data_IF_005495036479
#
_entry.id   IF_005495036479
#
_cell.length_a   1.000
_cell.length_b   1.000
_cell.length_c   1.000
_cell.angle_alpha   90.00
_cell.angle_beta   90.00
_cell.angle_gamma   90.00
#
_symmetry.space_group_name_H-M   'P 1'
#
loop_
_entity.id
_entity.type
_entity.pdbx_description
1 polymer ?
#
# COMPACT_ATOMS: atom_id res chain seq x y z
N UNK A 1 44.21 37.64 -21.11
CA UNK A 1 43.50 36.80 -20.69
C UNK A 1 43.00 36.73 -19.58
N UNK A 2 43.08 37.72 -18.44
CA UNK A 2 41.46 37.78 -17.26
C UNK A 2 40.51 37.66 -17.94
N UNK A 3 39.87 38.13 -18.83
CA UNK A 3 38.40 37.74 -19.40
C UNK A 3 38.35 36.53 -19.65
N UNK A 4 39.21 35.44 -20.12
CA UNK A 4 38.56 34.30 -20.68
C UNK A 4 38.14 33.45 -19.37
N UNK A 5 39.20 33.82 -18.54
CA UNK A 5 39.29 32.84 -17.19
C UNK A 5 37.61 33.25 -16.26
N UNK A 6 37.32 34.75 -16.25
CA UNK A 6 35.81 34.73 -15.99
C UNK A 6 34.50 33.90 -17.05
N UNK A 7 34.78 33.65 -18.45
CA UNK A 7 33.98 33.05 -19.19
C UNK A 7 33.76 31.77 -18.31
N UNK A 8 34.86 30.73 -18.72
CA UNK A 8 35.06 29.16 -17.99
C UNK A 8 34.79 29.20 -16.97
N UNK A 9 34.79 30.19 -15.73
CA UNK A 9 34.58 30.02 -14.26
C UNK A 9 32.58 29.99 -14.22
N UNK A 10 32.49 30.95 -15.23
CA UNK A 10 31.00 31.21 -15.34
C UNK A 10 30.30 30.37 -15.83
N UNK A 11 30.70 29.57 -17.09
CA UNK A 11 30.61 28.10 -17.44
C UNK A 11 31.07 27.21 -16.73
N UNK A 12 31.69 26.50 -16.15
CA UNK A 12 31.47 25.43 -14.98
C UNK A 12 30.40 25.69 -13.88
N UNK A 13 30.31 27.36 -13.49
CA UNK A 13 29.14 26.91 -12.23
C UNK A 13 27.74 26.68 -12.88
N UNK A 14 27.34 27.65 -14.28
CA UNK A 14 26.18 26.88 -14.86
C UNK A 14 25.76 25.31 -15.04
N UNK A 15 26.94 24.61 -15.17
CA UNK A 15 27.19 23.43 -15.43
C UNK A 15 26.38 22.52 -13.95
N UNK A 16 26.64 23.33 -13.12
CA UNK A 16 26.37 22.26 -11.63
C UNK A 16 24.80 22.83 -11.58
N UNK A 17 24.33 23.67 -12.01
CA UNK A 17 22.73 23.18 -12.09
C UNK A 17 22.60 21.92 -12.91
N UNK A 18 22.94 20.92 -12.78
CA UNK A 18 22.05 19.81 -13.08
C UNK A 18 20.36 19.84 -12.58
N UNK A 19 19.13 20.26 -13.07
CA UNK A 19 18.29 20.34 -12.71
C UNK A 19 18.40 19.12 -12.47
N UNK A 20 18.62 18.10 -11.07
CA UNK A 20 17.91 17.02 -10.24
C UNK A 20 16.16 17.09 -10.92
N UNK A 21 15.75 16.58 -11.64
CA UNK A 21 14.40 16.03 -12.11
C UNK A 21 13.77 15.67 -11.23
N UNK A 22 12.92 16.22 -9.91
CA UNK A 22 12.73 15.58 -9.02
C UNK A 22 11.83 14.09 -9.25
N UNK A 23 12.49 13.18 -8.65
CA UNK A 23 11.61 12.16 -9.11
C UNK A 23 10.32 11.71 -8.46
N UNK A 24 9.68 11.10 -9.39
CA UNK A 24 8.28 10.67 -9.11
C UNK A 24 8.85 9.54 -7.48
N UNK A 25 8.48 9.17 -6.47
CA UNK A 25 8.59 7.84 -5.51
C UNK A 25 7.85 7.04 -5.79
N UNK A 26 7.50 6.75 -7.29
CA UNK A 26 6.78 5.49 -7.70
C UNK A 26 8.27 5.00 -8.85
N UNK A 27 9.10 5.88 -9.23
CA UNK A 27 10.41 5.58 -10.04
C UNK A 27 11.20 6.01 -9.43
N UNK A 28 11.44 5.66 -7.98
CA UNK A 28 13.11 6.34 -7.50
C UNK A 28 12.75 5.07 -6.47
N UNK A 29 13.92 3.96 -6.29
CA UNK A 29 14.52 3.17 -5.77
C UNK A 29 14.83 3.38 -4.13
N UNK A 30 15.12 5.03 -4.00
CA UNK A 30 15.77 5.41 -2.54
C UNK A 30 14.04 5.47 -1.86
N UNK A 31 13.20 5.65 -2.54
CA UNK A 31 11.68 5.20 -1.90
C UNK A 31 11.12 4.68 -1.96
N UNK A 32 11.10 3.12 -1.00
CA UNK A 32 10.08 2.53 -1.15
C UNK A 32 8.99 2.66 0.00
N UNK A 33 9.27 3.25 0.66
CA UNK A 33 7.89 3.82 1.89
C UNK A 33 8.69 5.02 2.38
N UNK A 34 7.40 5.65 2.53
CA UNK A 34 7.01 6.77 3.70
C UNK A 34 5.75 6.52 5.02
N UNK A 35 6.68 6.63 6.12
CA UNK A 35 5.76 5.93 7.03
C UNK A 35 4.95 5.40 7.51
N UNK A 36 5.10 4.13 6.43
CA UNK A 36 5.22 2.83 6.25
C UNK A 36 5.31 2.02 7.72
N UNK A 37 4.75 1.63 8.64
CA UNK A 37 5.40 0.49 9.70
C UNK A 37 6.11 -0.53 9.79
N UNK A 38 7.16 -0.93 10.60
CA UNK A 38 7.43 -2.25 10.45
C UNK A 38 7.04 -3.25 9.79
N UNK A 39 7.55 -4.09 9.36
CA UNK A 39 7.06 -5.21 9.25
C UNK A 39 6.19 -6.22 10.18
N UNK A 40 5.70 -7.01 10.75
CA UNK A 40 5.55 -7.80 11.85
C UNK A 40 4.79 -8.62 12.17
N UNK A 41 4.40 -9.86 13.10
CA UNK A 41 3.50 -11.08 13.06
C UNK A 41 2.10 -10.37 13.16
N UNK A 42 1.34 -10.85 11.96
CA UNK A 42 0.04 -10.51 12.33
C UNK A 42 -0.64 -10.95 13.33
N UNK A 43 -1.43 -9.80 14.10
CA UNK A 43 -2.14 -10.31 14.82
C UNK A 43 -3.86 -9.75 15.25
N UNK A 44 -4.52 -10.06 16.52
CA UNK A 44 -6.11 -9.46 16.01
C UNK A 44 -6.20 -8.76 17.66
N UNK A 45 -6.08 -7.62 18.27
CA UNK A 45 -6.45 -7.52 19.46
C UNK A 45 -7.86 -7.87 19.97
N UNK A 46 -7.60 -8.05 21.17
CA UNK A 46 -8.92 -8.61 22.41
C UNK A 46 -8.91 -7.81 23.40
N UNK A 47 -10.06 -7.30 23.79
CA UNK A 47 -9.89 -6.47 25.04
C UNK A 47 -9.70 -7.60 26.46
N UNK A 48 -10.07 -9.13 26.15
CA UNK A 48 -9.52 -10.07 27.43
C UNK A 48 -9.18 -11.26 26.48
N UNK A 49 -9.31 -12.45 27.59
CA UNK A 49 -9.15 -13.61 26.92
C UNK A 49 -10.12 -14.27 26.72
N UNK A 50 -11.39 -14.07 27.68
CA UNK A 50 -12.41 -14.82 27.25
C UNK A 50 -13.47 -14.55 25.79
N UNK A 51 -13.01 -13.04 25.76
CA UNK A 51 -13.93 -12.57 23.90
C UNK A 51 -12.80 -13.23 22.92
N UNK A 52 -11.47 -13.83 23.11
CA UNK A 52 -10.70 -14.26 21.72
C UNK A 52 -10.92 -15.96 22.14
N UNK A 53 -11.51 -16.57 23.59
CA UNK A 53 -11.84 -18.21 23.14
C UNK A 53 -12.75 -18.18 22.82
N UNK A 54 -13.94 -17.38 23.00
CA UNK A 54 -15.42 -17.15 22.64
C UNK A 54 -15.47 -16.87 21.11
N UNK A 55 -14.39 -16.45 19.90
CA UNK A 55 -14.28 -16.51 18.82
C UNK A 55 -14.36 -17.67 17.50
N UNK A 56 -15.19 -17.64 16.60
CA UNK A 56 -14.85 -18.49 16.06
C UNK A 56 -13.29 -18.62 14.99
N UNK A 57 -12.93 -17.88 15.02
CA UNK A 57 -11.57 -17.78 14.37
C UNK A 57 -10.21 -18.09 15.68
N UNK A 58 -10.71 -18.14 16.54
CA UNK A 58 -9.64 -18.97 17.77
C UNK A 58 -9.70 -20.75 17.37
N UNK A 59 -10.55 -21.28 16.71
CA UNK A 59 -10.75 -22.48 16.05
C UNK A 59 -10.78 -22.56 14.88
N UNK A 60 -11.02 -21.37 14.25
CA UNK A 60 -10.87 -21.31 12.38
C UNK A 60 -9.59 -20.30 12.44
N UNK A 61 -8.70 -20.22 12.17
CA UNK A 61 -7.77 -19.06 11.94
C UNK A 61 -8.30 -18.09 11.13
N UNK A 62 -8.35 -18.92 9.59
CA UNK A 62 -8.84 -18.25 8.66
C UNK A 62 -10.51 -17.60 8.38
N UNK A 63 -10.61 -17.47 9.52
CA UNK A 63 -11.91 -16.44 9.64
C UNK A 63 -12.03 -15.36 10.25
N UNK A 64 -12.48 -14.37 9.68
CA UNK A 64 -11.67 -12.70 10.02
C UNK A 64 -12.86 -13.12 11.26
N UNK A 65 -11.88 -12.26 12.45
CA UNK A 65 -12.70 -11.94 13.97
C UNK A 65 -13.65 -11.02 14.34
N UNK A 66 -14.82 -11.41 14.77
CA UNK A 66 -15.69 -10.35 15.28
C UNK A 66 -16.03 -9.89 16.42
N UNK A 67 -15.02 -9.95 17.60
CA UNK A 67 -15.02 -9.86 19.02
C UNK A 67 -13.57 -8.68 18.97
N UNK A 68 -12.79 -9.00 18.25
CA UNK A 68 -11.31 -7.85 18.23
C UNK A 68 -11.93 -6.60 18.10
N UNK A 69 -10.69 -5.47 18.51
CA UNK A 69 -10.89 -4.34 18.14
C UNK A 69 -10.33 -3.99 16.76
N UNK A 70 -11.05 -4.67 15.69
CA UNK A 70 -11.20 -4.14 14.60
C UNK A 70 -12.41 -3.44 13.78
N UNK A 71 -12.13 -3.28 12.69
CA UNK A 71 -13.23 -2.19 11.77
C UNK A 71 -12.83 -2.85 10.46
N UNK A 72 -13.83 -4.02 9.62
CA UNK A 72 -13.89 -4.22 8.30
C UNK A 72 -14.10 -2.98 7.10
N UNK A 73 -13.10 -2.41 6.69
CA UNK A 73 -13.42 -1.41 5.49
C UNK A 73 -13.83 -2.25 3.95
N UNK A 74 -13.76 -3.45 4.18
CA UNK A 74 -14.13 -4.09 2.81
C UNK A 74 -15.50 -3.19 2.47
N UNK A 75 -15.64 -3.99 1.01
CA UNK A 75 -17.18 -3.62 0.36
C UNK A 75 -17.29 -2.30 -0.34
N UNK A 76 -18.11 -1.58 -0.55
CA UNK A 76 -17.86 -0.51 -1.23
C UNK A 76 -17.37 0.52 -0.78
N UNK A 77 -16.26 1.14 -2.49
CA UNK A 77 -15.82 2.15 -2.08
C UNK A 77 -15.63 2.76 -3.35
N UNK A 78 -15.84 4.31 -2.87
CA UNK A 78 -15.77 5.29 -4.46
C UNK A 78 -13.93 4.91 -5.20
N UNK A 79 -14.68 5.04 -6.83
CA UNK A 79 -13.55 5.05 -7.20
C UNK A 79 -13.51 5.88 -8.44
N UNK A 80 -12.13 6.25 -8.71
CA UNK A 80 -11.85 7.02 -9.86
C UNK A 80 -10.74 6.39 -10.72
N UNK A 81 -10.96 5.96 -11.97
CA UNK A 81 -9.85 5.65 -12.70
C UNK A 81 -9.04 6.37 -13.37
N UNK A 82 -7.57 6.55 -13.52
CA UNK A 82 -6.87 7.59 -14.70
C UNK A 82 -5.79 6.14 -15.44
N UNK A 83 -5.77 6.49 -16.57
CA UNK A 83 -5.27 5.94 -17.67
C UNK A 83 -3.29 6.25 -17.39
N UNK A 84 -3.31 7.15 -16.73
CA UNK A 84 -2.13 7.46 -16.68
C UNK A 84 -1.54 7.77 -15.28
N UNK A 85 0.05 7.46 -14.90
CA UNK A 85 0.12 8.16 -13.61
C UNK A 85 0.34 9.97 -13.91
N UNK A 86 0.28 10.51 -14.66
CA UNK A 86 0.15 11.74 -14.71
C UNK A 86 -1.08 12.47 -14.97
N UNK A 87 -2.44 11.76 -15.22
CA UNK A 87 -3.31 12.50 -15.23
C UNK A 87 -4.21 11.59 -13.87
N UNK A 88 -3.89 11.23 -13.21
CA UNK A 88 -4.07 11.07 -11.64
C UNK A 88 -4.58 12.14 -10.76
N UNK A 89 -6.00 12.49 -10.01
CA UNK A 89 -6.24 13.63 -9.56
C UNK A 89 -4.98 14.08 -8.67
N UNK A 90 -4.91 15.41 -8.44
CA UNK A 90 -4.00 15.76 -7.59
C UNK A 90 -4.74 16.12 -6.27
N UNK A 91 -4.12 16.06 -5.14
CA UNK A 91 -4.75 16.33 -3.61
C UNK A 91 -6.10 17.64 -3.65
N UNK A 92 -6.12 18.44 -4.22
CA UNK A 92 -6.99 19.05 -4.30
C UNK A 92 -8.18 18.87 -5.33
N UNK A 93 -7.62 18.28 -6.25
CA UNK A 93 -8.82 17.32 -7.20
C UNK A 93 -9.41 15.90 -6.31
N UNK A 94 -8.71 15.53 -5.08
CA UNK A 94 -9.58 14.70 -4.17
C UNK A 94 -10.47 14.84 -3.02
N UNK A 95 -9.61 16.20 -2.62
CA UNK A 95 -10.29 16.68 -2.00
C UNK A 95 -11.37 17.71 -1.94
N UNK A 96 -11.67 18.19 -2.89
CA UNK A 96 -12.77 19.08 -3.70
C UNK A 96 -13.71 18.74 -3.96
N UNK A 97 -14.63 18.52 -3.29
CA UNK A 97 -16.06 18.05 -3.48
C UNK A 97 -16.77 18.33 -4.84
N UNK A 98 -17.25 17.21 -5.41
CA UNK A 98 -17.95 17.40 -6.89
C UNK A 98 -17.21 17.41 -8.30
N UNK A 99 -15.59 17.55 -8.08
CA UNK A 99 -14.58 17.86 -8.40
C UNK A 99 -14.06 16.66 -9.76
N UNK A 100 -14.35 15.35 -8.73
CA UNK A 100 -14.14 13.80 -9.22
C UNK A 100 -15.27 13.40 -9.93
N UNK A 101 -15.32 12.16 -10.25
CA UNK A 101 -16.71 11.70 -11.63
C UNK A 101 -16.27 10.52 -10.53
N UNK A 102 -16.74 10.23 -9.41
CA UNK A 102 -16.38 8.99 -8.46
C UNK A 102 -17.51 7.19 -9.03
N UNK A 103 -17.33 6.85 -9.51
CA UNK A 103 -18.02 5.28 -9.98
C UNK A 103 -17.54 4.49 -8.33
N UNK A 104 -18.53 3.32 -7.87
CA UNK A 104 -18.12 2.05 -7.09
C UNK A 104 -17.62 1.43 -7.31
N UNK A 105 -16.57 0.78 -6.88
CA UNK A 105 -15.74 -0.78 -6.73
C UNK A 105 -15.98 -1.06 -5.17
N UNK A 106 -15.93 -2.59 -5.41
CA UNK A 106 -15.52 -3.18 -4.67
C UNK A 106 -14.62 -4.01 -3.88
N UNK A 107 -14.09 -3.74 -2.68
CA UNK A 107 -13.13 -4.29 -2.36
C UNK A 107 -12.83 -5.30 -1.28
N UNK A 108 -12.28 -5.96 -1.24
CA UNK A 108 -10.98 -6.37 -2.33
C UNK A 108 -11.30 -6.79 -3.84
N UNK A 109 -10.76 -6.42 -4.47
CA UNK A 109 -10.77 -6.50 -5.83
C UNK A 109 -9.85 -6.35 -6.59
N UNK A 110 -9.82 -6.62 -7.83
CA UNK A 110 -8.26 -6.29 -9.15
C UNK A 110 -8.97 -5.37 -10.15
N UNK A 111 -8.75 -4.26 -10.25
CA UNK A 111 -10.06 -3.18 -11.23
C UNK A 111 -9.94 -4.05 -12.41
N UNK A 112 -8.66 -4.63 -13.26
CA UNK A 112 -8.48 -5.38 -14.67
C UNK A 112 -10.10 -6.47 -14.27
N UNK A 113 -10.38 -6.83 -13.44
CA UNK A 113 -11.59 -8.03 -13.62
C UNK A 113 -13.03 -7.39 -13.37
N UNK A 114 -12.69 -6.11 -13.38
CA UNK A 114 -14.39 -5.13 -13.22
C UNK A 114 -14.29 -4.32 -14.51
N UNK A 115 -13.28 -4.33 -15.99
CA UNK A 115 -13.23 -3.73 -16.68
C UNK A 115 -13.18 -2.61 -16.84
N UNK A 116 -12.16 -2.09 -15.72
CA UNK A 116 -10.95 -0.82 -15.60
C UNK A 116 -10.21 -0.83 -16.64
N UNK A 117 -8.80 -2.07 -16.96
CA UNK A 117 -8.36 -2.03 -17.63
C UNK A 117 -8.02 -3.85 -18.10
N UNK A 118 -7.21 -4.03 -18.38
CA UNK A 118 -6.77 -5.63 -18.56
C UNK A 118 -6.24 -6.86 -17.77
N UNK A 119 -6.16 -7.84 -17.61
CA UNK A 119 -5.19 -9.00 -17.26
C UNK A 119 -3.99 -8.99 -17.71
N UNK A 120 -2.85 -8.77 -17.54
CA UNK A 120 -1.91 -9.11 -18.41
C UNK A 120 -0.60 -9.92 -17.50
N UNK A 121 -0.64 -10.96 -18.43
CA UNK A 121 0.54 -11.90 -18.51
C UNK A 121 1.55 -11.87 -18.78
N UNK A 122 3.19 -11.74 -18.03
CA UNK A 122 4.21 -11.88 -18.25
C UNK A 122 4.94 -12.61 -17.64
N UNK A 123 6.06 -13.14 -18.12
CA UNK A 123 6.58 -14.50 -17.17
C UNK A 123 8.73 -14.17 -17.84
N UNK A 124 8.81 -13.56 -19.34
CA UNK A 124 10.24 -13.24 -19.63
C UNK A 124 10.37 -11.87 -19.44
N UNK A 125 9.69 -11.04 -20.20
CA UNK A 125 9.61 -9.98 -20.72
C UNK A 125 8.87 -8.68 -19.84
N UNK A 126 9.71 -7.46 -19.41
CA UNK A 126 8.55 -6.45 -18.79
C UNK A 126 7.51 -5.75 -19.61
N UNK A 127 6.45 -5.64 -19.37
CA UNK A 127 5.76 -4.56 -20.07
C UNK A 127 6.32 -3.22 -20.04
N UNK A 128 7.28 -2.87 -19.58
CA UNK A 128 8.09 -1.58 -19.48
C UNK A 128 9.52 -1.98 -20.11
N UNK A 129 9.80 -0.60 -20.24
CA UNK A 129 11.22 -0.69 -21.24
C UNK A 129 12.25 -0.90 -20.28
N UNK A 130 13.23 -2.16 -20.08
CA UNK A 130 14.52 -1.83 -19.27
C UNK A 130 15.50 -0.63 -18.83
N UNK A 131 15.10 0.45 -18.55
CA UNK A 131 15.21 1.75 -17.90
C UNK A 131 14.86 2.04 -16.45
N UNK A 132 15.46 1.11 -15.40
CA UNK A 132 14.64 1.57 -14.09
C UNK A 132 15.28 2.78 -13.48
N UNK A 133 14.49 3.58 -12.57
CA UNK A 133 13.50 2.97 -12.31
C UNK A 133 12.10 3.31 -12.80
N UNK A 134 12.32 3.82 -13.86
CA UNK A 134 11.27 4.45 -14.46
C UNK A 134 10.44 3.73 -15.54
N UNK A 135 9.16 4.10 -15.37
CA UNK A 135 7.79 2.85 -15.70
C UNK A 135 7.39 3.57 -17.40
N UNK A 136 8.40 3.12 -17.99
CA UNK A 136 8.47 3.49 -19.55
C UNK A 136 7.34 2.57 -20.25
N UNK A 137 6.40 2.44 -20.25
CA UNK A 137 5.56 1.11 -20.50
C UNK A 137 5.77 0.62 -22.29
N UNK A 138 6.17 -0.23 -22.56
CA UNK A 138 6.03 -0.42 -24.09
C UNK A 138 4.75 -0.59 -25.16
N UNK A 139 5.67 0.25 -26.34
CA UNK A 139 4.36 0.53 -26.92
C UNK A 139 2.79 -0.46 -27.45
N UNK A 140 3.36 -1.73 -27.53
CA UNK A 140 2.49 -2.69 -27.68
C UNK A 140 1.51 -2.92 -26.13
N UNK A 141 1.52 -2.43 -24.91
CA UNK A 141 0.82 -2.75 -23.84
C UNK A 141 0.43 -0.92 -23.39
N UNK A 142 1.02 -0.07 -24.23
CA UNK A 142 0.21 1.01 -23.96
C UNK A 142 -1.33 0.85 -24.79
N UNK A 143 -1.46 0.80 -25.80
CA UNK A 143 -2.68 0.13 -26.04
C UNK A 143 -4.08 0.73 -25.62
N UNK A 144 -4.88 0.32 -25.05
CA UNK A 144 -6.72 0.97 -24.60
C UNK A 144 -6.36 1.55 -23.60
N UNK A 145 -5.12 1.37 -22.67
CA UNK A 145 -5.47 1.23 -21.27
C UNK A 145 -4.26 2.75 -20.18
N UNK A 146 -3.39 3.46 -21.59
CA UNK A 146 -2.83 3.86 -20.86
C UNK A 146 -1.34 3.44 -20.30
N UNK A 147 -0.21 4.19 -20.22
CA UNK A 147 1.06 3.77 -19.71
C UNK A 147 1.28 3.37 -18.01
N UNK A 148 1.10 4.21 -17.28
CA UNK A 148 0.46 3.39 -15.82
C UNK A 148 -0.35 3.63 -14.86
N UNK A 149 -1.33 3.30 -15.48
CA UNK A 149 -2.90 3.56 -15.08
C UNK A 149 -2.53 3.51 -13.27
N UNK A 150 -3.21 4.51 -12.43
CA UNK A 150 -3.78 5.04 -11.18
C UNK A 150 -4.87 4.88 -10.54
N UNK A 151 -5.73 3.75 -9.79
CA UNK A 151 -6.99 3.97 -9.40
C UNK A 151 -6.93 4.54 -8.22
N UNK A 152 -7.73 5.44 -7.82
CA UNK A 152 -7.64 6.76 -6.72
C UNK A 152 -9.26 6.04 -5.76
N UNK A 153 -9.10 5.70 -5.05
CA UNK A 153 -9.89 4.68 -4.10
C UNK A 153 -10.52 6.00 -2.69
N UNK A 154 -11.91 6.29 -2.68
CA UNK A 154 -12.35 7.30 -1.42
C UNK A 154 -12.83 6.07 -0.45
N UNK A 155 -13.32 6.10 0.29
CA UNK A 155 -13.75 5.58 1.75
C UNK A 155 -14.10 6.55 3.12
N UNK A 156 -15.49 6.94 3.58
CA UNK A 156 -15.94 6.76 4.62
C UNK A 156 -15.58 6.09 5.74
N UNK A 157 -15.25 6.64 6.65
CA UNK A 157 -15.63 5.33 8.06
C UNK A 157 -15.46 6.56 9.25
N UNK A 158 -16.36 5.64 10.38
CA UNK A 158 -16.00 6.37 11.97
C UNK A 158 -15.54 5.18 13.14
N UNK A 159 -14.92 5.85 13.97
CA UNK A 159 -14.27 4.98 14.60
C UNK A 159 -15.32 5.30 16.07
N UNK A 160 -15.27 3.72 17.04
CA UNK A 160 -16.18 3.29 17.99
C UNK A 160 -15.38 4.60 19.23
N UNK A 161 -16.47 5.04 20.20
CA UNK A 161 -15.79 5.87 21.14
C UNK A 161 -15.06 5.50 22.22
N UNK A 162 -14.82 3.88 22.06
CA UNK A 162 -13.41 3.68 22.84
C UNK A 162 -12.33 3.13 22.55
N UNK A 163 -11.93 3.27 21.44
CA UNK A 163 -10.68 3.96 20.75
C UNK A 163 -10.40 4.83 20.27
N UNK A 164 -11.30 6.63 20.97
CA UNK A 164 -10.65 7.80 21.49
C UNK A 164 -9.29 8.00 22.53
N UNK A 165 -8.68 6.80 22.70
CA UNK A 165 -7.70 6.68 23.59
C UNK A 165 -6.83 6.02 23.16
N UNK A 166 -6.59 5.11 22.16
CA UNK A 166 -6.32 3.88 21.60
C UNK A 166 -5.56 4.27 20.09
N UNK A 167 -4.16 3.86 20.04
CA UNK A 167 -3.35 3.74 18.93
C UNK A 167 -4.31 3.03 17.73
N UNK A 168 -4.51 3.61 16.64
CA UNK A 168 -5.42 3.23 15.74
C UNK A 168 -4.72 2.95 14.49
N UNK A 169 -4.37 2.09 13.56
CA UNK A 169 -4.20 1.47 12.48
C UNK A 169 -4.75 1.00 11.12
N UNK A 170 -4.29 1.55 10.21
CA UNK A 170 -4.89 1.13 8.83
C UNK A 170 -4.06 -0.17 8.15
N UNK A 171 -4.59 -1.39 8.16
CA UNK A 171 -4.25 -2.19 7.18
C UNK A 171 -4.57 -2.89 6.35
N UNK A 172 -3.82 -2.47 5.26
CA UNK A 172 -3.80 -3.92 4.05
C UNK A 172 -2.86 -4.93 3.84
N UNK A 173 -3.81 -6.01 3.49
CA UNK A 173 -3.13 -7.31 3.80
C UNK A 173 -2.60 -7.35 2.35
N UNK A 174 -3.14 -6.84 1.28
CA UNK A 174 -1.94 -6.19 0.07
C UNK A 174 -2.87 -5.51 -1.07
N UNK A 175 -1.72 -4.35 -1.43
CA UNK A 175 -2.06 -3.94 -2.80
C UNK A 175 -1.02 -3.88 -4.01
N UNK A 176 -1.22 -4.19 -4.99
CA UNK A 176 -0.64 -3.92 -6.18
C UNK A 176 -0.71 -2.73 -7.28
N UNK A 177 0.55 -2.31 -7.63
CA UNK A 177 1.79 -2.41 -6.98
C UNK A 177 2.54 -1.53 -5.67
N UNK A 178 1.97 -0.13 -5.70
CA UNK A 178 2.57 0.42 -4.80
C UNK A 178 1.51 1.64 -5.08
N UNK A 179 0.96 2.12 -3.23
CA UNK A 179 0.08 3.01 -2.74
C UNK A 179 0.49 4.34 -2.05
N UNK A 180 -0.37 5.49 -2.48
CA UNK A 180 0.00 6.84 -1.61
C UNK A 180 -1.33 6.54 -0.53
N UNK A 181 -1.63 6.91 0.70
CA UNK A 181 -2.41 6.73 1.63
C UNK A 181 -2.92 8.25 2.00
N UNK A 182 -4.12 8.95 2.36
CA UNK A 182 -4.67 9.91 2.82
C UNK A 182 -5.73 9.91 3.61
N UNK A 183 -5.73 10.55 5.11
CA UNK A 183 -6.55 10.37 5.75
C UNK A 183 -7.02 11.83 5.76
N UNK A 184 -8.30 12.47 6.33
CA UNK A 184 -8.52 13.49 6.39
C UNK A 184 -7.78 14.60 5.38
N UNK A 185 -7.87 14.58 4.10
CA UNK A 185 -6.78 15.79 3.79
C UNK A 185 -5.63 15.78 4.01
N UNK A 186 -4.94 15.05 4.75
CA UNK A 186 -3.12 14.54 5.11
C UNK A 186 -2.68 13.65 4.89
N UNK A 187 -1.60 13.81 3.58
CA UNK A 187 -0.78 12.78 3.63
C UNK A 187 -0.47 11.69 5.00
N UNK A 188 -1.14 10.40 4.41
CA UNK A 188 -0.17 9.78 5.89
C UNK A 188 1.36 8.96 5.20
N UNK A 189 1.05 8.45 3.92
CA UNK A 189 2.39 7.53 3.55
C UNK A 189 2.63 6.97 2.33
N UNK A 190 3.19 6.46 1.53
CA UNK A 190 3.46 5.63 0.62
C UNK A 190 4.08 4.30 1.01
N UNK A 191 3.67 3.25 0.46
CA UNK A 191 3.93 2.21 0.33
C UNK A 191 4.16 1.43 -1.18
N UNK A 192 5.59 0.45 -1.57
CA UNK A 192 5.76 -0.63 -2.69
C UNK A 192 5.82 -1.90 -2.17
N UNK A 193 6.34 -3.38 -2.49
CA UNK A 193 6.23 -3.98 -2.03
C UNK A 193 5.12 -5.05 -1.43
N UNK A 194 4.35 -4.83 -3.17
CA UNK A 194 2.90 -5.79 -3.81
C UNK A 194 2.93 -7.20 -3.06
N UNK A 195 1.68 -7.51 -2.75
CA UNK A 195 1.52 -8.75 -2.07
C UNK A 195 1.82 -9.32 -1.06
N UNK A 196 2.65 -8.06 -0.22
CA UNK A 196 3.10 -7.91 1.29
C UNK A 196 2.24 -6.88 1.67
N UNK A 197 1.83 -6.71 3.27
CA UNK A 197 0.95 -6.40 4.36
C UNK A 197 1.65 -5.13 4.34
N UNK A 198 0.74 -3.82 4.56
CA UNK A 198 1.09 -2.44 4.45
C UNK A 198 -0.02 -1.95 5.39
N UNK A 199 1.08 -1.39 6.59
CA UNK A 199 0.46 -0.85 7.81
C UNK A 199 0.94 0.79 8.10
N UNK A 200 0.11 1.43 8.33
CA UNK A 200 -0.10 3.10 9.06
C UNK A 200 -0.57 3.54 9.94
N UNK A 201 0.14 3.84 10.92
CA UNK A 201 -0.56 4.55 12.28
C UNK A 201 -1.42 6.07 11.94
N UNK A 202 -2.62 6.21 12.26
CA UNK A 202 -3.73 6.80 11.53
C UNK A 202 -4.35 8.04 12.83
N UNK A 203 -3.22 7.38 14.03
CA UNK A 203 -3.96 8.03 15.13
C UNK A 203 -4.10 9.61 15.40
N UNK A 204 -3.04 10.02 14.76
CA UNK A 204 -2.96 12.23 14.69
C UNK A 204 -3.38 12.35 13.50
N UNK A 205 -4.11 11.53 12.59
CA UNK A 205 -5.07 12.45 11.71
C UNK A 205 -6.61 11.79 11.70
N UNK A 206 -7.26 11.12 12.81
CA UNK A 206 -7.92 11.02 12.90
C UNK A 206 -8.97 12.33 13.62
N UNK A 207 -10.21 12.41 13.75
CA UNK A 207 -11.53 13.46 14.02
C UNK A 207 -12.42 12.30 14.43
N UNK A 208 -13.06 13.27 15.48
CA UNK A 208 -14.16 12.72 16.00
C UNK A 208 -15.72 12.86 15.13
N UNK A 209 -16.01 11.80 14.67
CA UNK A 209 -17.50 11.42 13.54
C UNK A 209 -16.47 10.95 12.58
N UNK A 210 -17.02 11.47 11.24
CA UNK A 210 -16.42 11.09 9.88
C UNK A 210 -15.12 11.28 9.35
N UNK A 211 -14.56 9.62 8.95
CA UNK A 211 -12.87 10.29 8.54
C UNK A 211 -13.14 10.02 7.33
N UNK A 212 -11.94 10.38 6.40
CA UNK A 212 -12.32 10.25 4.99
C UNK A 212 -10.80 9.46 4.91
N UNK A 213 -10.78 8.39 4.56
CA UNK A 213 -9.47 7.99 3.45
C UNK A 213 -9.67 7.71 2.01
N UNK A 214 -8.22 8.17 1.21
CA UNK A 214 -8.13 8.45 0.20
C UNK A 214 -6.91 7.70 0.08
N UNK A 215 -6.79 6.48 -0.95
CA UNK A 215 -5.67 5.64 -1.69
C UNK A 215 -5.44 5.61 -3.16
N UNK A 216 -4.17 5.99 -3.68
CA UNK A 216 -3.95 6.30 -4.69
C UNK A 216 -2.87 4.52 -5.14
N UNK A 217 -3.33 3.89 -5.87
CA UNK A 217 -2.95 2.81 -6.52
C UNK A 217 -2.24 2.87 -7.49
N UNK A 218 -1.11 2.51 -7.69
CA UNK A 218 -0.30 2.41 -9.12
C UNK A 218 -0.37 1.11 -9.26
N UNK A 219 -0.05 0.88 -10.69
CA UNK A 219 -0.06 -0.44 -11.23
C UNK A 219 1.38 -0.61 -11.25
N UNK A 220 1.80 0.22 -11.78
CA UNK A 220 3.89 -0.04 -11.63
C UNK A 220 4.15 0.82 -11.07
N UNK A 221 5.40 0.53 -10.41
CA UNK A 221 6.55 1.03 -9.54
C UNK A 221 7.61 0.30 -10.16
N UNK A 222 8.76 1.44 -9.73
CA UNK A 222 10.21 0.92 -9.63
C UNK A 222 10.15 -0.81 -9.51
N UNK A 223 9.38 -0.48 -8.08
CA UNK A 223 9.82 -2.41 -7.76
C UNK A 223 9.00 -3.30 -8.34
N UNK A 224 8.30 -2.90 -9.48
CA UNK A 224 7.90 -4.20 -10.76
C UNK A 224 8.97 -4.16 -11.48
N UNK A 225 10.05 -4.25 -11.03
CA UNK A 225 11.37 -4.78 -12.33
C UNK A 225 11.70 -5.89 -11.53
N UNK A 226 11.59 -5.59 -9.71
CA UNK A 226 12.14 -6.83 -8.96
C UNK A 226 11.17 -7.99 -8.65
N UNK A 227 9.91 -7.45 -9.35
CA UNK A 227 8.03 -8.42 -8.67
C UNK A 227 7.53 -8.95 -10.20
N UNK A 228 8.89 -9.12 -11.26
CA UNK A 228 8.15 -9.63 -12.50
C UNK A 228 8.03 -10.93 -12.28
N UNK A 229 7.55 -11.67 -11.71
CA UNK A 229 7.05 -12.93 -11.77
C UNK A 229 6.46 -13.72 -13.02
N UNK A 230 6.72 -15.05 -13.13
CA UNK A 230 5.43 -15.73 -14.25
C UNK A 230 4.10 -15.90 -13.35
N UNK A 231 3.55 -14.95 -13.72
CA UNK A 231 2.14 -14.59 -12.84
C UNK A 231 1.23 -13.70 -13.87
N UNK A 232 -0.08 -13.57 -13.36
CA UNK A 232 -0.65 -12.07 -13.68
C UNK A 232 -0.86 -11.46 -13.16
N UNK A 233 -0.51 -10.11 -14.21
CA UNK A 233 0.10 -8.84 -13.10
C UNK A 233 -1.88 -7.89 -12.59
N UNK A 234 -2.27 -8.05 -12.03
CA UNK A 234 -3.52 -7.19 -11.65
C UNK A 234 -3.47 -6.31 -10.25
N UNK A 235 -3.91 -5.35 -10.84
CA UNK A 235 -3.87 -4.02 -9.88
C UNK A 235 -5.11 -3.50 -8.62
N UNK A 236 -4.80 -2.96 -7.74
CA UNK A 236 -6.08 -2.34 -7.20
C UNK A 236 -5.60 -3.03 -5.09
N UNK A 237 -6.59 -2.92 -4.61
CA UNK A 237 -7.04 -3.10 -3.42
C UNK A 237 -7.34 -4.50 -3.28
N UNK A 238 -6.69 -5.46 -3.84
CA UNK A 238 -7.21 -6.87 -4.00
C UNK A 238 -7.22 -8.20 -2.48
N UNK A 239 -6.70 -7.14 -1.74
CA UNK A 239 -6.71 -8.26 -0.49
C UNK A 239 -7.66 -7.39 0.54
N UNK A 240 -7.83 -7.70 1.51
CA UNK A 240 -8.30 -7.30 3.03
C UNK A 240 -7.89 -5.81 3.68
N UNK A 241 -8.76 -5.01 3.53
CA UNK A 241 -8.74 -3.54 4.30
C UNK A 241 -9.52 -3.31 5.83
N UNK A 242 -8.33 -3.16 6.72
CA UNK A 242 -8.56 -3.04 7.73
C UNK A 242 -8.54 -1.79 9.12
N UNK A 243 -9.01 -1.44 9.51
CA UNK A 243 -8.71 -0.59 11.19
C UNK A 243 -8.74 -1.46 11.84
N UNK A 244 -7.34 -1.13 13.15
CA UNK A 244 -7.49 -2.29 14.29
C UNK A 244 -7.12 -1.21 15.08
N UNK A 245 -6.87 -1.12 16.56
CA UNK A 245 -6.79 -0.73 17.70
C UNK A 245 -6.33 -1.00 18.72
N UNK A 246 -5.00 -0.77 19.34
CA UNK A 246 -4.16 -1.23 20.40
C UNK A 246 -4.23 -0.13 21.55
N UNK A 247 -4.13 -0.22 22.47
CA UNK A 247 -3.53 0.28 23.99
C UNK A 247 -2.36 1.26 23.53
N UNK A 248 -2.08 2.27 24.38
CA UNK A 248 -0.74 2.80 23.97
C UNK A 248 0.62 2.35 23.87
N UNK A 249 0.43 0.95 25.42
CA UNK A 249 1.76 0.32 25.27
C UNK A 249 0.68 -1.10 24.74
N UNK A 250 1.69 -1.59 23.59
CA UNK A 250 1.16 -3.53 23.56
C UNK A 250 2.44 -3.80 22.54
N UNK A 251 2.38 -5.12 22.82
CA UNK A 251 2.68 -5.96 21.93
C UNK A 251 3.07 -5.76 20.44
N UNK A 252 4.10 -5.10 20.13
CA UNK A 252 4.28 -4.84 18.48
C UNK A 252 4.51 -5.89 17.52
N UNK A 253 5.23 -6.78 18.14
CA UNK A 253 5.82 -7.87 17.29
C UNK A 253 5.92 -9.23 18.12
N UNK A 254 5.78 -10.13 17.31
CA UNK A 254 6.44 -11.79 18.40
C UNK A 254 6.81 -12.47 17.29
N UNK A 255 7.78 -13.28 17.53
CA UNK A 255 8.37 -14.55 17.24
C UNK A 255 8.27 -15.52 18.01
N UNK A 256 7.76 -17.02 17.28
CA UNK A 256 7.74 -17.92 18.14
C UNK A 256 8.30 -18.86 17.45
N UNK A 257 9.22 -19.33 18.15
CA UNK A 257 10.08 -20.47 17.52
C UNK A 257 9.70 -22.51 18.41
N UNK A 258 9.49 -22.95 17.45
CA UNK A 258 9.47 -24.48 18.27
C UNK A 258 10.17 -25.49 17.87
N UNK A 259 10.64 -25.93 18.81
CA UNK A 259 12.31 -27.41 18.73
C UNK A 259 11.22 -28.68 19.19
N UNK A 260 11.68 -29.53 18.08
CA UNK A 260 11.46 -31.20 18.65
C UNK A 260 12.49 -31.55 19.67
N UNK A 261 12.68 -31.78 20.94
CA UNK A 261 13.62 -33.11 21.07
C UNK A 261 12.94 -34.85 21.29
N UNK A 262 13.76 -35.45 19.95
CA UNK A 262 14.03 -36.79 20.35
C UNK A 262 14.77 -37.36 21.30
N UNK A 263 14.43 -37.86 22.58
CA UNK A 263 15.16 -38.60 23.84
C UNK A 263 14.52 -39.91 23.31
N UNK A 264 16.40 -40.53 22.44
CA UNK A 264 16.50 -41.56 22.33
C UNK A 264 16.29 -42.30 23.89
N UNK A 265 15.44 -42.92 23.94
CA UNK A 265 15.85 -43.80 25.52
C UNK A 265 16.64 -45.04 24.60
N UNK A 266 17.57 -45.55 24.58
CA UNK A 266 18.17 -46.87 24.02
C UNK A 266 17.48 -47.97 25.27
N UNK A 267 16.56 -48.57 24.94
CA UNK A 267 15.89 -49.83 25.65
C UNK A 267 17.17 -50.91 25.34
N UNK A 268 17.84 -50.92 26.34
CA UNK A 268 19.18 -51.79 26.45
C UNK A 268 18.23 -52.88 27.46
N UNK A 269 17.63 -53.70 27.44
CA UNK A 269 17.11 -54.98 27.78
C UNK A 269 18.74 -55.87 27.80
N UNK A 270 18.47 -56.73 28.98
CA UNK A 270 19.78 -57.53 28.93
C UNK A 270 19.48 -58.96 28.39
#
# INVERSE_FOLDING_TARGET
MKKIYCFIILSIIFSCFAFSQEKNDWENQEVFQINRCTPRATFFPYNNTKAMMSEETFNYPWISPMKADLISLNGKWDFHFSPSANERPSENDMFTKGKLIWQTINVPSCWEMLGYDFPLYVNVDYPFENNPPFIDVKEQYKGLYGENPVGTYHKTFSIPKNWEKKRVFLHFDGLYSGAYVWCNGKKVGYCQASNNDAEFELTQYLKEGVNELYVQVFRWTDASYLEGQDMFHMSGLHRDVYLFAVEQVFISNHYITSSLFFSFQQFLQP
#
